data_IF_381031842867
#
_entry.id   IF_381031842867
#
_cell.length_a   1.000
_cell.length_b   1.000
_cell.length_c   1.000
_cell.angle_alpha   90.00
_cell.angle_beta   90.00
_cell.angle_gamma   90.00
#
_symmetry.space_group_name_H-M   'P 1'
#
loop_
_entity.id
_entity.type
_entity.pdbx_description
1 polymer ?
#
# COMPACT_ATOMS: atom_id res chain seq x y z
N UNK A 1 -4.42 0.49 4.25
CA UNK A 1 -3.19 0.07 3.77
C UNK A 1 -2.75 -1.37 4.59
N UNK A 2 -1.88 -2.44 3.62
CA UNK A 2 -1.23 -3.16 4.27
C UNK A 2 0.02 -3.13 4.32
N UNK A 3 0.28 -3.76 5.81
CA UNK A 3 1.76 -4.07 6.62
C UNK A 3 2.00 -5.40 6.36
N UNK A 4 3.82 -5.25 6.52
CA UNK A 4 4.44 -6.36 6.68
C UNK A 4 3.78 -7.63 7.58
N UNK A 5 4.13 -8.43 8.04
CA UNK A 5 3.90 -9.75 8.93
C UNK A 5 4.51 -8.96 10.32
N UNK A 6 6.10 -8.34 10.07
CA UNK A 6 6.95 -8.08 11.13
C UNK A 6 6.04 -7.05 11.90
N UNK A 7 5.16 -6.36 11.27
CA UNK A 7 4.77 -5.16 12.04
C UNK A 7 4.00 -5.68 13.40
N UNK A 8 3.94 -4.91 14.58
CA UNK A 8 2.97 -4.94 15.67
C UNK A 8 1.72 -4.66 15.22
N UNK A 9 0.86 -5.37 16.16
CA UNK A 9 -1.13 -5.30 15.99
C UNK A 9 -0.91 -3.72 15.00
N UNK A 10 -2.11 -3.90 13.88
CA UNK A 10 -2.24 -2.63 13.21
C UNK A 10 -3.30 -1.72 14.05
N UNK A 11 -3.77 -2.71 15.28
CA UNK A 11 -4.86 -1.20 15.88
C UNK A 11 -4.18 -0.86 17.39
N UNK A 12 -2.55 -0.80 17.73
CA UNK A 12 -1.84 -0.17 18.26
C UNK A 12 -1.51 1.06 18.18
N UNK A 13 -1.54 1.46 16.45
CA UNK A 13 -1.50 2.89 15.55
C UNK A 13 -2.54 3.52 15.75
N UNK A 14 -2.72 4.76 16.53
CA UNK A 14 -3.80 5.61 15.99
C UNK A 14 -3.47 6.54 14.65
N UNK A 15 -4.15 6.02 13.87
CA UNK A 15 -4.21 6.54 12.14
C UNK A 15 -5.55 6.75 11.90
N UNK A 16 -5.40 7.90 10.77
CA UNK A 16 -6.86 8.19 10.38
C UNK A 16 -7.08 7.53 9.23
N UNK A 17 -6.30 6.39 9.36
CA UNK A 17 -6.91 5.13 7.94
C UNK A 17 -8.22 4.49 8.42
N UNK A 18 -9.22 4.42 7.94
CA UNK A 18 -10.18 3.36 8.18
C UNK A 18 -10.09 1.50 7.87
N UNK A 19 -8.62 1.53 7.13
CA UNK A 19 -8.63 0.21 6.96
C UNK A 19 -7.00 -0.23 7.30
N UNK A 20 -6.64 -0.95 7.85
CA UNK A 20 -5.60 -1.35 7.69
C UNK A 20 -5.61 -2.97 8.26
N UNK A 21 -4.19 -3.74 7.29
CA UNK A 21 -4.58 -4.84 7.27
C UNK A 21 -3.14 -5.88 7.21
N UNK A 22 -3.01 -6.49 8.15
CA UNK A 22 -1.86 -7.00 8.27
C UNK A 22 -1.58 -8.04 6.91
N UNK A 23 0.18 -8.42 6.73
CA UNK A 23 0.15 -9.29 5.59
C UNK A 23 0.36 -10.70 6.45
N UNK A 24 -0.43 -11.55 6.85
CA UNK A 24 0.50 -12.51 8.03
C UNK A 24 0.75 -13.82 6.87
N UNK A 25 0.02 -14.11 5.49
CA UNK A 25 -0.12 -14.92 4.77
C UNK A 25 1.66 -15.16 4.02
N UNK A 26 1.82 -13.65 3.29
CA UNK A 26 2.46 -13.14 2.03
C UNK A 26 2.24 -12.88 1.58
N UNK A 27 0.73 -13.04 1.28
CA UNK A 27 0.34 -12.68 -0.23
C UNK A 27 0.27 -11.21 -0.85
N UNK A 28 0.52 -9.99 0.14
CA UNK A 28 0.67 -8.82 -0.55
C UNK A 28 2.08 -8.54 -0.90
N UNK A 29 2.66 -8.49 0.03
CA UNK A 29 4.14 -8.01 -0.04
C UNK A 29 5.29 -8.83 -0.86
N UNK A 30 5.08 -10.58 -0.50
CA UNK A 30 5.93 -11.49 -1.31
C UNK A 30 4.78 -11.96 -3.02
N UNK A 31 3.63 -12.10 -2.98
CA UNK A 31 3.05 -11.78 -4.03
C UNK A 31 3.27 -10.82 -5.02
N UNK A 32 3.29 -9.39 -4.29
CA UNK A 32 3.50 -8.55 -5.41
C UNK A 32 4.95 -7.71 -5.16
N UNK A 33 6.18 -8.60 -4.92
CA UNK A 33 7.18 -8.46 -4.90
C UNK A 33 7.68 -7.42 -4.42
N UNK A 34 7.00 -6.97 -3.42
CA UNK A 34 7.31 -5.45 -2.47
C UNK A 34 8.55 -5.73 -1.32
N UNK A 35 9.27 -4.99 -1.12
CA UNK A 35 10.30 -5.14 -0.52
C UNK A 35 10.16 -4.59 1.12
N UNK A 36 10.59 -5.50 2.19
CA UNK A 36 10.17 -5.26 3.58
C UNK A 36 10.20 -3.76 3.84
N UNK A 37 11.20 -2.85 3.30
CA UNK A 37 11.82 -1.64 3.98
C UNK A 37 10.67 -0.74 2.52
N UNK A 38 10.16 -1.48 1.29
CA UNK A 38 9.85 -0.47 0.11
C UNK A 38 8.08 -0.17 0.52
N UNK A 39 7.89 1.10 0.39
CA UNK A 39 6.48 1.54 0.24
C UNK A 39 5.92 1.95 -1.50
N UNK A 40 5.35 0.60 -1.70
CA UNK A 40 4.32 0.38 -2.93
C UNK A 40 3.16 0.85 -2.94
N UNK A 41 2.56 1.89 -3.95
CA UNK A 41 1.25 2.53 -3.83
C UNK A 41 0.51 2.23 -4.80
N UNK A 42 -0.52 0.91 -4.70
CA UNK A 42 -1.26 0.80 -6.23
C UNK A 42 -2.74 1.94 -6.27
N UNK A 43 -2.56 2.84 -7.18
CA UNK A 43 -3.92 3.47 -7.54
C UNK A 43 -4.87 2.44 -8.19
N UNK A 44 -6.16 2.06 -7.72
CA UNK A 44 -7.35 1.51 -8.53
C UNK A 44 -8.21 2.75 -8.52
N UNK A 45 -8.77 2.75 -9.94
CA UNK A 45 -9.52 3.56 -10.09
C UNK A 45 -11.68 2.43 -9.59
N UNK A 46 -12.46 3.40 -9.59
CA UNK A 46 -13.54 3.45 -9.35
C UNK A 46 -14.46 2.20 -10.20
N UNK A 47 -13.44 2.66 -11.53
CA UNK A 47 -14.29 1.24 -12.53
C UNK A 47 -13.42 0.16 -12.39
N UNK A 48 -12.68 -0.14 -11.28
CA UNK A 48 -11.68 -1.35 -10.71
C UNK A 48 -10.68 -1.87 -11.89
N UNK A 49 -10.08 -1.08 -12.40
CA UNK A 49 -9.16 -0.84 -13.45
C UNK A 49 -7.53 -0.32 -12.36
N UNK A 50 -6.55 -0.81 -12.81
CA UNK A 50 -5.32 -0.28 -12.16
C UNK A 50 -4.76 1.09 -12.70
N UNK A 51 -4.78 2.02 -12.25
CA UNK A 51 -4.22 3.56 -13.34
C UNK A 51 -2.81 3.52 -12.76
N UNK A 52 -2.22 2.95 -11.69
CA UNK A 52 -0.82 2.92 -11.48
C UNK A 52 -0.30 2.30 -10.32
N UNK A 53 0.90 2.02 -10.39
CA UNK A 53 2.24 1.22 -9.33
C UNK A 53 3.29 1.87 -9.34
N UNK A 54 3.30 2.85 -8.09
CA UNK A 54 4.63 3.66 -7.82
C UNK A 54 5.13 2.92 -6.20
N UNK A 55 6.25 3.27 -6.51
CA UNK A 55 7.16 3.27 -5.71
C UNK A 55 7.23 4.76 -4.44
N UNK A 56 6.93 4.92 -3.48
CA UNK A 56 6.56 5.83 -2.42
C UNK A 56 5.82 6.59 -2.88
N UNK A 57 5.47 7.87 -2.46
CA UNK A 57 4.37 9.11 -2.39
C UNK A 57 5.08 9.93 -3.82
N UNK A 58 6.06 10.17 -4.40
CA UNK A 58 6.43 11.02 -5.41
C UNK A 58 5.71 10.72 -6.54
N UNK A 59 5.75 9.29 -6.45
CA UNK A 59 4.80 9.03 -8.32
C UNK A 59 3.42 9.36 -7.84
N UNK A 60 2.78 8.90 -6.97
CA UNK A 60 1.39 8.68 -6.47
C UNK A 60 1.01 10.38 -6.51
N UNK A 61 2.15 12.10 -6.50
CA UNK A 61 1.43 13.10 -6.25
C UNK A 61 1.79 13.52 -7.57
N UNK A 62 2.49 12.70 -8.47
CA UNK A 62 2.16 12.84 -10.21
C UNK A 62 1.17 12.21 -10.53
N UNK A 63 0.27 11.26 -10.39
CA UNK A 63 -0.46 10.74 -10.73
C UNK A 63 -1.83 11.51 -10.21
N UNK A 64 -1.90 12.33 -8.69
CA UNK A 64 -2.89 13.04 -8.84
C UNK A 64 -3.23 14.67 -9.02
N UNK A 65 -1.74 14.80 -9.32
CA UNK A 65 -2.01 16.10 -10.33
C UNK A 65 -1.90 16.40 -11.72
N UNK A 66 -2.34 15.16 -12.06
CA UNK A 66 -2.58 14.70 -13.26
C UNK A 66 -1.69 14.76 -14.27
N UNK A 67 -0.47 14.11 -13.40
CA UNK A 67 0.80 14.09 -14.52
C UNK A 67 2.08 15.13 -13.87
#
# INVERSE_FOLDING_TARGET
VVIPRSTPDPNEFDSDLDIILRDDEGHAFGGYHVGQEECRIVVVRPDDFLAMIVRGEDGLRQYLNGF
#
